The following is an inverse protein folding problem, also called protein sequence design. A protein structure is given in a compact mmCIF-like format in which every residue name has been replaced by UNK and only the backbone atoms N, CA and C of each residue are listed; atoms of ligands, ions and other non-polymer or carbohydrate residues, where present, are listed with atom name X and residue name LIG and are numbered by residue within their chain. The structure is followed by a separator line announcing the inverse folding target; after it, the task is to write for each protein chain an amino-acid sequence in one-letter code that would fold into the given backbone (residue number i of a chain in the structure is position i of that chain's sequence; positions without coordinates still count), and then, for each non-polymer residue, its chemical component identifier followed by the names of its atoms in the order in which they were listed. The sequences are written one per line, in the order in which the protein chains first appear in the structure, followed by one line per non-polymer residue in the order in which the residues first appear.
data_IF_478512683288
#
_entry.id   IF_478512683288
#
_cell.length_a   1.000
_cell.length_b   1.000
_cell.length_c   1.000
_cell.angle_alpha   90.00
_cell.angle_beta   90.00
_cell.angle_gamma   90.00
#
_symmetry.space_group_name_H-M   'P 1'
#
loop_
_entity.id
_entity.type
_entity.pdbx_description
1 polymer ?
#
# COMPACT_ATOMS: atom_id res chain seq x y z
N UNK A 1 -22.08 -7.68 -21.24
CA UNK A 1 -21.77 -9.09 -22.07
C UNK A 1 -19.86 -7.95 -22.24
N UNK A 2 -19.31 -8.68 -21.60
CA UNK A 2 -17.60 -8.50 -20.81
C UNK A 2 -17.27 -8.84 -22.57
N UNK A 3 -16.09 -7.59 -22.67
CA UNK A 3 -14.88 -7.83 -24.09
C UNK A 3 -14.25 -8.90 -23.78
N UNK A 4 -14.45 -10.39 -24.54
CA UNK A 4 -13.59 -11.04 -24.80
C UNK A 4 -12.41 -10.29 -25.37
N UNK A 5 -11.51 -11.06 -24.67
CA UNK A 5 -9.98 -10.46 -25.12
C UNK A 5 -10.06 -11.26 -26.59
N UNK A 6 -10.06 -10.59 -27.56
CA UNK A 6 -9.68 -10.92 -28.98
C UNK A 6 -8.13 -10.99 -29.37
N UNK A 7 -7.17 -11.14 -28.67
CA UNK A 7 -6.02 -11.00 -28.77
C UNK A 7 -5.25 -12.36 -28.71
N UNK A 8 -3.86 -12.53 -28.46
CA UNK A 8 -3.64 -13.84 -28.34
C UNK A 8 -3.65 -14.41 -26.67
N UNK A 9 -3.99 -15.13 -26.20
CA UNK A 9 -4.23 -15.60 -25.00
C UNK A 9 -2.85 -15.71 -24.28
N UNK A 10 -2.19 -15.40 -25.00
CA UNK A 10 -0.49 -15.71 -23.89
C UNK A 10 0.44 -14.84 -25.07
N UNK A 11 1.17 -13.75 -24.29
CA UNK A 11 2.11 -12.86 -24.53
C UNK A 11 3.51 -13.24 -24.33
N UNK A 12 4.37 -13.93 -25.41
CA UNK A 12 5.74 -14.53 -25.08
C UNK A 12 6.86 -13.14 -25.41
N UNK A 13 7.79 -13.18 -24.78
CA UNK A 13 8.98 -12.51 -24.74
C UNK A 13 9.99 -13.20 -25.37
N UNK A 14 11.12 -12.93 -25.11
CA UNK A 14 12.05 -13.44 -26.33
C UNK A 14 13.08 -14.28 -25.07
N UNK A 15 13.79 -15.54 -26.33
CA UNK A 15 14.14 -17.11 -25.32
C UNK A 15 14.76 -16.27 -24.37
N UNK A 16 15.77 -15.00 -23.90
CA UNK A 16 16.29 -14.42 -22.61
C UNK A 16 15.34 -13.05 -22.71
N UNK A 17 14.73 -13.08 -21.32
CA UNK A 17 14.17 -11.83 -21.53
C UNK A 17 14.91 -10.82 -20.48
N UNK A 18 14.67 -9.67 -21.03
CA UNK A 18 15.83 -8.42 -20.16
C UNK A 18 14.33 -7.86 -18.58
N UNK A 19 15.02 -7.72 -17.94
CA UNK A 19 14.21 -7.39 -16.51
C UNK A 19 15.14 -6.48 -16.09
N UNK A 20 14.25 -5.14 -16.82
CA UNK A 20 14.93 -3.64 -15.71
C UNK A 20 14.40 -2.93 -14.63
N UNK A 21 15.14 -2.53 -13.83
CA UNK A 21 14.84 -1.82 -12.69
C UNK A 21 15.30 -0.39 -12.57
N UNK A 22 14.58 0.49 -13.12
CA UNK A 22 15.44 1.89 -12.83
C UNK A 22 14.86 2.47 -11.45
N UNK A 23 15.64 3.46 -11.29
CA UNK A 23 15.74 4.55 -10.08
C UNK A 23 13.99 5.28 -10.12
N UNK A 24 13.96 4.85 -8.61
CA UNK A 24 11.96 5.57 -8.75
C UNK A 24 12.64 7.35 -8.72
N UNK A 25 11.65 7.92 -9.77
CA UNK A 25 11.73 9.35 -9.79
C UNK A 25 10.25 10.30 -9.16
N UNK A 26 9.47 9.82 -8.21
CA UNK A 26 8.26 10.04 -7.75
C UNK A 26 9.19 10.83 -6.70
N UNK A 27 8.93 11.54 -6.17
CA UNK A 27 8.96 13.19 -4.89
C UNK A 27 8.62 11.65 -3.49
N UNK A 28 10.13 11.31 -2.37
CA UNK A 28 9.95 11.19 -1.50
C UNK A 28 9.85 9.19 -1.50
N UNK A 29 9.98 8.56 -2.95
CA UNK A 29 9.95 7.08 -2.84
C UNK A 29 11.52 6.91 -2.97
N UNK A 30 11.95 6.16 -1.91
CA UNK A 30 13.01 5.26 -1.43
C UNK A 30 13.02 3.86 -1.68
N UNK A 31 12.62 3.33 -1.99
CA UNK A 31 12.12 1.63 -2.41
C UNK A 31 12.66 1.43 -3.42
N UNK A 32 13.09 0.33 -4.18
CA UNK A 32 13.60 0.22 -4.97
C UNK A 32 12.45 -1.69 -5.81
N UNK A 33 11.95 -1.72 -6.82
CA UNK A 33 11.18 -2.89 -6.99
C UNK A 33 11.79 -4.02 -6.72
N UNK A 34 13.05 -4.58 -6.97
CA UNK A 34 13.96 -5.23 -6.83
C UNK A 34 14.83 -5.66 -6.25
N UNK A 35 15.21 -6.23 -5.09
CA UNK A 35 16.52 -6.78 -4.18
C UNK A 35 17.66 -7.15 -4.96
N UNK A 36 18.41 -7.25 -4.25
CA UNK A 36 19.48 -8.21 -5.12
C UNK A 36 19.14 -9.07 -4.53
N UNK A 37 19.03 -9.79 -3.62
CA UNK A 37 18.33 -11.15 -3.08
C UNK A 37 17.00 -11.35 -4.37
N UNK A 38 16.39 -10.88 -4.75
CA UNK A 38 15.66 -11.32 -5.38
C UNK A 38 16.11 -10.83 -7.04
N UNK A 39 16.46 -10.27 -7.66
CA UNK A 39 17.55 -9.92 -8.72
C UNK A 39 18.05 -11.12 -8.80
N UNK A 40 19.07 -12.08 -7.92
CA UNK A 40 19.79 -13.52 -8.03
C UNK A 40 18.85 -14.58 -8.04
N UNK A 41 17.58 -14.76 -8.38
CA UNK A 41 16.47 -15.32 -8.39
C UNK A 41 15.75 -15.30 -9.80
N UNK A 42 15.93 -14.01 -9.97
CA UNK A 42 15.61 -14.10 -11.30
C UNK A 42 16.70 -14.35 -12.60
N UNK A 43 18.32 -14.20 -12.43
CA UNK A 43 18.99 -14.32 -13.16
C UNK A 43 19.02 -15.93 -13.06
N UNK A 44 18.94 -16.54 -11.74
CA UNK A 44 19.27 -18.41 -12.00
C UNK A 44 17.70 -18.51 -12.80
N UNK A 45 16.91 -18.42 -12.60
CA UNK A 45 15.98 -18.37 -13.47
C UNK A 45 16.16 -17.99 -15.23
N UNK A 46 17.25 -17.49 -15.10
CA UNK A 46 18.01 -17.46 -16.83
C UNK A 46 17.68 -15.97 -17.46
N UNK A 47 17.06 -15.09 -16.52
CA UNK A 47 16.99 -13.64 -17.52
C UNK A 47 17.92 -12.66 -17.24
N UNK A 48 17.86 -12.01 -18.02
CA UNK A 48 18.93 -10.87 -18.07
C UNK A 48 18.46 -9.95 -17.06
N UNK A 49 19.11 -9.77 -15.78
CA UNK A 49 18.50 -8.65 -14.88
C UNK A 49 19.35 -7.21 -14.98
N UNK A 50 18.84 -5.64 -15.30
CA UNK A 50 19.62 -4.60 -15.79
C UNK A 50 19.13 -3.96 -14.65
N UNK A 51 19.93 -3.25 -13.72
CA UNK A 51 19.54 -2.68 -13.13
C UNK A 51 20.01 -1.00 -13.06
N UNK A 52 19.52 0.29 -13.11
CA UNK A 52 20.18 1.51 -13.06
C UNK A 52 21.05 1.45 -11.90
N UNK A 53 22.30 2.16 -12.28
CA UNK A 53 22.78 2.49 -11.38
C UNK A 53 22.50 3.57 -10.52
N UNK A 54 23.09 3.18 -9.05
CA UNK A 54 22.30 3.90 -7.78
C UNK A 54 20.64 3.21 -7.36
N UNK A 55 19.68 2.83 -8.67
CA UNK A 55 18.12 2.17 -8.06
C UNK A 55 18.30 1.86 -6.76
N UNK A 56 19.23 1.43 -5.71
CA UNK A 56 18.63 0.62 -4.89
C UNK A 56 19.35 1.00 -3.51
N UNK A 57 20.31 2.43 -3.84
CA UNK A 57 20.76 3.50 -2.64
C UNK A 57 20.42 3.93 -1.63
N UNK A 58 19.05 4.26 -2.06
CA UNK A 58 18.19 4.90 -1.00
C UNK A 58 17.35 4.10 0.35
N UNK A 59 17.29 2.66 -0.41
CA UNK A 59 16.94 1.17 0.06
C UNK A 59 18.34 0.28 0.88
N UNK A 60 19.27 1.18 1.11
CA UNK A 60 20.45 0.42 1.25
C UNK A 60 21.02 -0.97 0.73
N UNK A 61 20.53 -0.98 -0.42
CA UNK A 61 20.97 -1.51 -1.72
C UNK A 61 21.92 -1.11 -2.64
N UNK A 62 23.25 -1.23 -2.47
CA UNK A 62 24.32 -1.25 -3.22
C UNK A 62 24.38 -1.46 -4.81
N UNK A 63 25.36 -0.57 -6.04
CA UNK A 63 25.17 -1.47 -7.19
C UNK A 63 26.09 -2.60 -6.90
N UNK A 64 27.47 -2.98 -6.06
CA UNK A 64 28.25 -3.75 -6.03
C UNK A 64 26.97 -5.50 -5.38
N UNK A 65 25.78 -4.74 -4.70
CA UNK A 65 25.46 -5.86 -3.80
C UNK A 65 24.25 -6.50 -5.16
N UNK A 66 24.07 -5.89 -6.58
CA UNK A 66 23.43 -5.99 -7.51
C UNK A 66 24.41 -7.13 -8.59
N UNK A 67 25.55 -6.68 -8.29
CA UNK A 67 26.50 -7.21 -9.52
C UNK A 67 27.07 -8.50 -9.00
N UNK A 68 27.27 -8.06 -7.15
CA UNK A 68 27.24 -10.00 -6.83
C UNK A 68 26.04 -10.96 -7.08
N UNK A 69 24.72 -10.15 -7.00
CA UNK A 69 23.65 -11.04 -7.56
C UNK A 69 23.51 -11.82 -8.56
N UNK A 70 24.52 -11.13 -9.74
CA UNK A 70 24.66 -11.40 -10.91
C UNK A 70 23.46 -10.46 -11.99
N UNK A 71 23.17 -9.55 -11.19
CA UNK A 71 23.13 -8.59 -12.33
C UNK A 71 23.70 -7.53 -12.88
N UNK A 72 23.21 -7.01 -14.20
CA UNK A 72 24.27 -5.99 -14.85
C UNK A 72 23.91 -4.56 -14.93
N UNK A 73 24.70 -3.65 -13.93
CA UNK A 73 24.45 -2.20 -14.22
C UNK A 73 24.25 -1.58 -15.54
N UNK A 74 23.15 -0.77 -15.62
CA UNK A 74 23.32 -0.10 -16.63
C UNK A 74 22.61 1.62 -16.63
N UNK A 75 23.03 2.59 -17.48
CA UNK A 75 22.30 3.46 -17.50
C UNK A 75 20.53 3.83 -17.59
N UNK A 76 20.26 5.23 -17.89
CA UNK A 76 18.62 5.35 -18.62
C UNK A 76 18.10 4.70 -19.55
N UNK A 77 19.30 4.47 -20.58
CA UNK A 77 19.18 3.73 -22.32
C UNK A 77 18.37 2.35 -21.61
N UNK A 78 18.17 1.73 -21.16
CA UNK A 78 17.48 0.40 -20.49
C UNK A 78 15.94 0.58 -21.08
N UNK A 79 15.85 1.81 -20.79
CA UNK A 79 14.08 1.76 -20.58
C UNK A 79 13.68 1.41 -22.34
N UNK A 80 14.15 1.69 -23.51
CA UNK A 80 14.44 1.55 -24.76
C UNK A 80 14.04 0.36 -25.45
N UNK A 81 15.00 -0.88 -24.45
CA UNK A 81 15.44 -2.14 -24.87
C UNK A 81 14.70 -3.03 -24.00
N UNK A 82 14.39 -2.54 -22.92
CA UNK A 82 13.89 -3.51 -21.69
C UNK A 82 12.55 -4.29 -22.27
N UNK A 83 12.39 -5.54 -22.33
CA UNK A 83 11.39 -6.40 -22.43
C UNK A 83 10.43 -6.26 -21.35
N UNK A 84 10.56 -6.46 -19.67
CA UNK A 84 9.98 -5.91 -18.49
C UNK A 84 10.80 -4.74 -18.71
N UNK A 85 9.55 -3.82 -17.42
CA UNK A 85 10.49 -2.67 -16.68
C UNK A 85 9.65 -3.15 -15.28
N UNK A 86 10.36 -3.25 -14.00
CA UNK A 86 9.47 -2.85 -12.67
C UNK A 86 9.61 -2.16 -12.45
N UNK A 87 8.99 -1.17 -11.17
CA UNK A 87 8.84 -0.49 -10.55
C UNK A 87 7.83 -0.40 -9.21
N UNK A 88 8.11 0.17 -8.42
CA UNK A 88 7.01 0.73 -7.09
C UNK A 88 6.17 1.70 -7.86
N UNK A 89 6.37 3.15 -8.05
CA UNK A 89 5.77 3.75 -8.35
C UNK A 89 4.98 4.19 -9.84
N UNK A 90 4.34 4.19 -10.34
CA UNK A 90 3.68 4.70 -11.99
C UNK A 90 4.87 5.68 -12.23
N UNK A 91 5.40 5.10 -13.96
CA UNK A 91 6.04 5.70 -14.51
C UNK A 91 5.78 7.15 -14.33
N UNK A 92 6.39 8.38 -14.86
CA UNK A 92 6.11 9.80 -15.36
C UNK A 92 5.73 9.23 -17.11
N UNK A 93 5.07 10.05 -17.86
CA UNK A 93 4.35 10.29 -19.15
C UNK A 93 5.93 10.33 -19.74
N UNK A 94 6.71 11.15 -19.58
CA UNK A 94 8.15 10.65 -20.19
C UNK A 94 8.96 9.28 -20.30
N UNK A 95 9.03 8.62 -19.07
CA UNK A 95 9.26 7.24 -18.94
C UNK A 95 8.87 6.35 -19.65
N UNK A 96 6.89 6.44 -19.47
CA UNK A 96 6.55 5.74 -20.45
C UNK A 96 6.07 5.97 -21.92
N UNK A 97 6.80 6.85 -22.57
CA UNK A 97 7.03 7.35 -23.94
C UNK A 97 8.12 6.91 -24.36
N UNK A 98 9.46 6.34 -23.75
CA UNK A 98 10.33 5.62 -23.48
C UNK A 98 10.18 3.79 -23.75
N UNK A 99 9.07 3.35 -23.15
CA UNK A 99 8.71 2.11 -23.56
C UNK A 99 8.73 1.35 -24.82
N UNK A 100 9.06 0.45 -25.43
CA UNK A 100 8.84 -0.34 -26.20
C UNK A 100 7.58 -1.02 -26.84
N UNK A 101 7.09 -0.80 -27.66
CA UNK A 101 5.99 -2.00 -28.07
C UNK A 101 5.96 -3.05 -28.03
N UNK A 102 4.99 -3.43 -27.08
CA UNK A 102 4.89 -5.05 -26.53
C UNK A 102 5.49 -5.11 -24.96
N UNK A 103 6.28 -3.97 -24.20
CA UNK A 103 7.13 -3.65 -23.25
C UNK A 103 6.09 -4.59 -22.04
N UNK A 104 6.11 -4.74 -21.25
CA UNK A 104 5.41 -5.79 -19.75
C UNK A 104 6.02 -4.96 -18.51
N UNK A 105 4.70 -3.81 -18.29
CA UNK A 105 4.93 -2.95 -17.32
C UNK A 105 4.58 -3.46 -16.11
N UNK A 106 5.13 -3.41 -14.59
CA UNK A 106 4.94 -4.09 -13.34
C UNK A 106 5.04 -3.16 -12.16
N UNK A 107 4.11 -2.44 -11.96
CA UNK A 107 4.41 -1.08 -10.64
C UNK A 107 2.67 -1.03 -10.29
N UNK A 108 2.71 -0.63 -9.38
CA UNK A 108 1.23 0.25 -8.58
C UNK A 108 1.16 1.53 -9.46
N UNK A 109 0.00 1.46 -9.89
CA UNK A 109 -0.52 2.43 -10.48
C UNK A 109 -1.88 3.77 -10.35
N UNK A 110 -2.82 2.86 -9.26
CA UNK A 110 -4.22 3.64 -8.99
C UNK A 110 -4.70 4.06 -10.50
N UNK A 111 -5.36 3.27 -10.93
CA UNK A 111 -5.67 3.77 -12.28
C UNK A 111 -6.86 5.10 -12.40
N UNK A 112 -7.53 5.00 -11.09
CA UNK A 112 -8.43 6.06 -11.50
C UNK A 112 -7.98 7.52 -11.02
N UNK A 113 -6.65 7.63 -11.15
CA UNK A 113 -5.53 8.60 -10.19
C UNK A 113 -4.84 8.77 -11.67
N UNK A 114 -4.82 8.15 -12.29
CA UNK A 114 -3.90 8.13 -13.45
C UNK A 114 -4.30 7.84 -15.00
N UNK A 115 -5.48 8.12 -15.33
CA UNK A 115 -6.48 8.20 -16.40
C UNK A 115 -5.37 8.17 -17.45
N UNK A 116 -4.57 9.15 -17.32
CA UNK A 116 -3.48 10.07 -18.69
C UNK A 116 -2.09 9.10 -18.94
N UNK A 117 -1.84 8.26 -17.75
CA UNK A 117 -1.04 7.25 -17.98
C UNK A 117 -1.05 6.47 -18.57
N UNK A 118 -2.68 5.69 -17.74
CA UNK A 118 -3.19 4.64 -19.15
C UNK A 118 -3.71 5.13 -20.47
N UNK A 119 -4.28 5.75 -20.40
CA UNK A 119 -4.46 5.71 -22.22
C UNK A 119 -2.73 5.86 -22.65
N UNK A 120 -1.55 6.93 -22.29
CA UNK A 120 -0.63 6.71 -22.84
C UNK A 120 0.14 5.39 -23.20
N UNK A 121 0.10 4.31 -21.70
CA UNK A 121 0.29 2.63 -22.21
C UNK A 121 -0.67 2.37 -23.02
N UNK A 122 -1.89 2.37 -22.90
CA UNK A 122 -2.85 1.79 -24.35
C UNK A 122 -2.09 2.20 -25.46
N UNK A 123 -1.99 3.32 -25.69
CA UNK A 123 -1.48 4.29 -27.04
C UNK A 123 -0.46 3.48 -27.52
N UNK A 124 0.51 3.51 -26.50
CA UNK A 124 2.26 2.59 -26.88
C UNK A 124 1.98 0.92 -26.76
N UNK A 125 1.43 0.51 -27.01
CA UNK A 125 0.88 -0.91 -26.87
C UNK A 125 1.82 -1.87 -25.39
N UNK A 126 1.71 -1.07 -24.70
CA UNK A 126 2.47 -1.69 -23.64
C UNK A 126 1.21 -2.60 -22.57
N UNK A 127 2.17 -3.58 -22.23
CA UNK A 127 1.31 -4.46 -21.46
C UNK A 127 1.42 -4.21 -19.94
N UNK A 128 0.48 -3.27 -19.04
CA UNK A 128 0.46 -3.15 -17.98
C UNK A 128 0.15 -3.94 -16.95
N UNK A 129 1.02 -4.60 -15.96
CA UNK A 129 0.31 -5.21 -14.68
C UNK A 129 0.27 -4.57 -13.50
N UNK A 130 -0.56 -3.86 -13.37
CA UNK A 130 -1.08 -2.79 -11.82
C UNK A 130 -0.89 -3.51 -11.07
N UNK A 131 -0.42 -3.87 -9.73
CA UNK A 131 -0.21 -4.48 -8.92
C UNK A 131 -1.08 -4.59 -7.60
N UNK A 132 -1.29 -2.75 -7.38
CA UNK A 132 -2.31 -2.61 -6.60
C UNK A 132 -3.96 -3.07 -7.37
N UNK A 133 -4.08 -3.59 -8.24
CA UNK A 133 -5.53 -4.21 -8.67
C UNK A 133 -5.17 -5.84 -8.79
N UNK A 134 -4.15 -6.53 -8.15
CA UNK A 134 -3.93 -8.02 -7.34
C UNK A 134 -5.57 -8.47 -6.96
N UNK A 135 -5.48 -9.38 -7.44
CA UNK A 135 -7.66 -9.83 -6.99
C UNK A 135 -7.06 -10.65 -5.44
N UNK A 136 -8.28 -10.80 -4.70
CA UNK A 136 -8.15 -11.17 -3.45
C UNK A 136 -8.43 -12.50 -3.28
N UNK A 137 -7.51 -13.41 -3.79
CA UNK A 137 -8.00 -14.86 -3.99
C UNK A 137 -6.55 -15.39 -3.30
N UNK A 138 -6.61 -16.77 -2.61
CA UNK A 138 -5.89 -17.33 -1.42
C UNK A 138 -4.71 -17.15 -2.59
N UNK A 139 -4.63 -17.60 -3.98
CA UNK A 139 -3.38 -17.67 -4.63
C UNK A 139 -2.51 -16.67 -4.89
N UNK A 140 -3.47 -15.59 -4.78
CA UNK A 140 -2.62 -14.31 -5.15
C UNK A 140 -1.72 -13.46 -4.15
N UNK A 141 -2.18 -13.85 -2.72
CA UNK A 141 -1.65 -13.21 -1.61
C UNK A 141 -0.46 -13.36 -1.20
N UNK A 142 0.73 -13.61 -1.79
CA UNK A 142 2.13 -13.91 -1.78
C UNK A 142 2.08 -12.57 -2.78
N UNK A 143 1.66 -12.49 -4.24
CA UNK A 143 1.17 -10.99 -4.74
C UNK A 143 1.22 -9.66 -4.62
N UNK A 144 0.52 -9.75 -3.20
CA UNK A 144 -0.11 -8.84 -2.66
C UNK A 144 0.47 -7.76 -2.09
N UNK A 145 0.98 -6.53 -3.12
CA UNK A 145 2.03 -5.13 -2.81
C UNK A 145 1.23 -4.63 -1.68
N UNK A 146 -0.31 -4.40 -1.56
CA UNK A 146 -0.64 -3.57 -0.84
C UNK A 146 -0.82 -3.95 0.52
N UNK A 147 -1.08 -5.59 0.91
CA UNK A 147 -0.96 -5.80 2.08
C UNK A 147 0.43 -5.87 2.64
N UNK A 148 1.22 -6.21 2.18
CA UNK A 148 3.27 -5.98 2.32
C UNK A 148 3.27 -4.50 3.13
N UNK A 149 2.75 -4.01 2.26
CA UNK A 149 3.29 -2.31 2.18
C UNK A 149 2.54 -1.79 3.69
N UNK A 150 1.09 -2.23 3.51
CA UNK A 150 0.11 -1.83 4.97
C UNK A 150 0.51 -2.58 6.20
N UNK A 151 1.16 -3.35 6.08
CA UNK A 151 1.94 -3.88 7.71
C UNK A 151 2.78 -2.76 7.60
N UNK A 152 3.75 -2.58 6.85
CA UNK A 152 5.11 -1.19 7.35
C UNK A 152 4.53 0.02 7.89
N UNK A 153 3.56 0.15 6.70
CA UNK A 153 2.42 1.45 7.75
C UNK A 153 2.00 1.21 8.94
N UNK A 154 1.34 0.12 9.00
CA UNK A 154 1.53 -0.08 10.39
C UNK A 154 2.18 -0.30 11.49
N UNK A 155 3.15 -0.58 11.21
CA UNK A 155 4.56 -0.71 12.68
C UNK A 155 5.35 0.68 12.15
N UNK A 156 5.14 1.65 11.11
CA UNK A 156 5.45 2.56 11.18
C UNK A 156 4.22 3.54 12.10
N UNK A 157 3.56 3.65 11.89
CA UNK A 157 2.47 4.71 12.25
C UNK A 157 2.72 4.69 13.74
N UNK A 158 2.73 3.62 14.75
CA UNK A 158 2.99 3.60 16.35
C UNK A 158 4.32 4.17 16.37
N UNK A 159 5.61 3.89 15.29
CA UNK A 159 6.84 4.32 15.95
C UNK A 159 6.50 6.13 15.85
N UNK A 160 6.22 6.54 15.12
CA UNK A 160 5.83 8.00 14.80
C UNK A 160 4.94 8.69 15.70
N UNK A 161 3.54 7.94 16.16
CA UNK A 161 2.60 8.55 17.04
C UNK A 161 3.82 8.07 18.74
N UNK A 162 4.75 7.24 19.19
CA UNK A 162 5.44 7.35 19.64
C UNK A 162 6.77 7.87 20.36
N UNK A 163 7.24 8.62 18.90
CA UNK A 163 8.63 9.85 18.91
C UNK A 163 7.96 11.06 18.80
N UNK A 164 6.42 12.12 18.56
CA UNK A 164 5.40 12.76 18.75
C UNK A 164 5.16 13.08 20.44
N UNK A 165 4.76 11.30 20.93
CA UNK A 165 3.95 11.50 22.10
C UNK A 165 5.12 12.05 23.34
N UNK A 166 5.01 12.87 24.22
CA UNK A 166 5.74 13.47 25.32
C UNK A 166 5.16 12.54 26.53
N UNK A 167 4.87 11.20 26.10
CA UNK A 167 4.43 10.17 27.71
C UNK A 167 5.40 9.10 27.36
N UNK A 168 5.66 8.03 28.13
CA UNK A 168 6.10 6.51 28.27
C UNK A 168 5.26 5.93 27.33
N UNK A 169 5.30 4.75 26.57
CA UNK A 169 4.61 3.57 26.26
C UNK A 169 3.88 2.42 27.32
N UNK A 170 5.25 2.24 28.06
CA UNK A 170 4.76 0.79 29.03
C UNK A 170 4.62 1.49 30.20
N UNK A 171 4.14 0.62 31.16
CA UNK A 171 3.86 0.94 32.52
C UNK A 171 5.52 0.48 33.05
N UNK A 172 5.85 1.62 33.91
CA UNK A 172 7.14 1.56 34.11
C UNK A 172 7.01 2.05 35.68
N UNK A 173 7.45 1.43 36.99
CA UNK A 173 7.93 1.39 37.80
C UNK A 173 9.21 1.45 38.71
N UNK A 174 9.23 2.88 38.99
CA UNK A 174 10.85 3.28 39.61
C UNK A 174 10.42 3.79 40.99
N UNK A 175 11.60 3.88 41.67
CA UNK A 175 11.84 4.49 43.43
C UNK A 175 11.06 5.88 42.96
N UNK A 176 11.01 6.32 42.33
CA UNK A 176 10.22 7.74 41.67
C UNK A 176 8.84 7.63 41.72
N UNK A 177 8.46 6.69 41.48
CA UNK A 177 6.65 6.22 41.28
C UNK A 177 6.85 5.36 40.23
N UNK A 178 5.00 5.11 40.10
CA UNK A 178 4.46 4.43 38.50
C UNK A 178 4.29 5.29 37.76
N UNK A 179 5.19 4.88 36.31
CA UNK A 179 4.14 6.08 35.09
C UNK A 179 2.96 4.74 34.61
N UNK A 180 2.13 5.52 34.56
CA UNK A 180 0.69 4.53 33.94
C UNK A 180 1.16 4.43 32.34
N UNK A 181 0.68 3.27 31.53
CA UNK A 181 1.18 3.00 29.96
C UNK A 181 0.05 4.31 29.38
N UNK A 182 0.69 4.15 28.10
CA UNK A 182 -0.41 5.12 26.80
C UNK A 182 -1.27 4.06 26.30
N UNK A 183 -2.97 5.08 26.11
CA UNK A 183 -3.81 4.37 25.59
C UNK A 183 -3.77 4.66 24.22
N UNK A 184 -4.27 3.87 23.29
CA UNK A 184 -4.03 3.74 22.30
C UNK A 184 -5.11 3.48 21.24
N UNK A 185 -6.02 4.17 20.87
CA UNK A 185 -7.47 3.63 19.94
C UNK A 185 -6.72 3.80 18.77
N UNK A 186 -7.08 2.77 17.51
CA UNK A 186 -6.53 2.25 16.62
C UNK A 186 -8.46 2.17 15.89
N UNK A 187 -8.42 2.70 14.63
CA UNK A 187 -9.55 2.71 13.78
C UNK A 187 -8.88 2.16 12.58
N UNK A 188 -9.65 1.05 12.71
CA UNK A 188 -10.02 -0.17 11.21
C UNK A 188 -8.39 -1.16 11.76
N UNK A 189 -9.06 -2.49 11.28
CA UNK A 189 -8.86 -3.61 12.17
C UNK A 189 -8.45 -4.56 10.73
N UNK A 190 -8.02 -4.17 9.80
CA UNK A 190 -7.26 -4.18 8.71
C UNK A 190 -5.70 -4.99 8.70
N UNK A 191 -5.22 -5.01 7.42
CA UNK A 191 -3.74 -5.61 7.65
C UNK A 191 -2.78 -4.45 8.60
N UNK A 192 -2.80 -2.81 7.91
CA UNK A 192 -2.63 -1.76 9.31
C UNK A 192 -2.80 -1.84 10.19
N UNK A 193 -3.70 -1.47 10.45
CA UNK A 193 -4.01 -1.59 11.75
C UNK A 193 -4.28 -3.08 12.77
N UNK A 194 -3.90 -4.10 12.37
CA UNK A 194 -3.53 -5.03 13.28
C UNK A 194 -2.15 -4.97 13.10
N UNK A 195 -1.23 -4.15 12.65
CA UNK A 195 0.14 -4.54 12.88
C UNK A 195 0.52 -3.62 13.65
N UNK A 196 -0.49 -2.80 13.27
CA UNK A 196 -0.20 -1.38 14.55
C UNK A 196 -0.74 -1.60 15.95
N UNK A 197 -1.56 -2.67 16.07
CA UNK A 197 -2.57 -2.58 17.33
C UNK A 197 -0.96 -3.64 18.06
N UNK A 198 -0.60 -4.82 17.28
CA UNK A 198 0.53 -5.76 17.28
C UNK A 198 1.93 -4.95 18.06
N UNK A 199 2.48 -4.19 17.32
CA UNK A 199 3.11 -2.96 17.64
C UNK A 199 3.21 -2.07 18.80
N UNK A 200 1.97 -1.75 18.68
CA UNK A 200 1.84 -0.41 20.19
C UNK A 200 1.89 -1.78 21.46
N UNK A 201 1.41 -2.89 21.26
CA UNK A 201 1.45 -3.88 22.36
C UNK A 201 2.75 -4.21 22.82
N UNK A 202 3.44 -4.66 21.48
CA UNK A 202 5.00 -4.30 22.02
C UNK A 202 5.43 -3.34 22.78
N UNK A 203 5.24 -2.33 22.44
CA UNK A 203 5.84 -0.94 22.96
C UNK A 203 5.10 -1.13 24.27
N UNK A 204 4.47 -1.39 24.82
CA UNK A 204 3.84 -1.84 26.13
C UNK A 204 2.56 -1.04 26.70
N UNK A 205 1.79 -0.04 25.05
CA UNK A 205 0.63 0.34 25.22
C UNK A 205 -0.77 -0.40 25.56
N UNK A 206 -1.52 0.08 26.24
CA UNK A 206 -3.41 -0.08 26.63
C UNK A 206 -4.23 0.08 25.37
N UNK A 207 -3.69 -1.32 24.32
CA UNK A 207 -4.49 -0.98 22.66
C UNK A 207 -6.19 -1.11 22.97
N UNK A 208 -6.82 -0.37 22.39
CA UNK A 208 -8.40 -0.41 22.37
C UNK A 208 -8.43 -0.57 20.24
N UNK A 209 -9.37 -1.06 20.19
CA UNK A 209 -9.18 -0.56 18.40
C UNK A 209 -10.98 -0.71 18.05
N UNK A 210 -11.31 -0.05 16.77
CA UNK A 210 -12.59 -0.56 16.50
C UNK A 210 -12.50 -0.67 14.91
N UNK A 211 -13.92 -1.70 14.76
CA UNK A 211 -13.52 -1.54 12.88
C UNK A 211 -15.13 -2.27 12.94
N UNK A 212 -15.57 -1.83 11.64
CA UNK A 212 -17.17 -1.77 11.11
C UNK A 212 -17.72 -3.41 10.95
N UNK A 213 -16.37 -4.02 11.12
CA UNK A 213 -16.54 -5.90 10.33
C UNK A 213 -16.75 -6.73 12.32
N UNK A 214 -17.49 -7.02 12.50
CA UNK A 214 -17.38 -7.52 13.81
C UNK A 214 -16.74 -8.99 14.07
N UNK A 215 -16.33 -9.61 12.91
CA UNK A 215 -15.17 -10.60 12.01
C UNK A 215 -14.29 -10.32 12.76
N UNK A 216 -13.68 -8.84 12.73
CA UNK A 216 -12.32 -8.00 13.17
C UNK A 216 -12.23 -8.32 14.47
N UNK A 217 -13.14 -8.81 15.30
CA UNK A 217 -12.98 -8.66 16.64
C UNK A 217 -12.12 -9.98 17.40
N UNK A 218 -12.32 -10.99 16.62
CA UNK A 218 -11.36 -12.05 17.30
C UNK A 218 -10.03 -11.58 16.83
N UNK A 219 -9.47 -11.02 15.90
CA UNK A 219 -8.05 -10.80 15.29
C UNK A 219 -7.62 -10.21 16.71
N UNK A 220 -8.36 -8.60 16.80
CA UNK A 220 -8.13 -7.49 17.72
C UNK A 220 -7.56 -8.37 18.93
N UNK A 221 -8.58 -8.97 19.05
CA UNK A 221 -8.39 -9.48 20.70
C UNK A 221 -7.40 -11.03 20.69
N UNK A 222 -7.00 -11.56 19.91
CA UNK A 222 -6.18 -12.48 19.36
C UNK A 222 -4.77 -12.14 19.96
N UNK A 223 -4.55 -10.77 19.76
CA UNK A 223 -3.43 -9.90 19.81
C UNK A 223 -3.36 -9.01 20.91
N UNK A 224 -4.24 -9.28 21.76
CA UNK A 224 -4.03 -9.51 23.48
C UNK A 224 -4.49 -7.07 23.24
N UNK A 225 -5.14 -6.50 22.18
CA UNK A 225 -6.47 -5.57 22.23
C UNK A 225 -7.37 -5.90 22.68
N UNK A 226 -8.75 -4.91 22.79
CA UNK A 226 -9.57 -4.81 23.23
C UNK A 226 -10.36 -4.46 22.63
N UNK A 227 -11.39 -5.11 21.66
CA UNK A 227 -12.58 -4.64 20.73
C UNK A 227 -13.13 -3.31 21.48
N UNK A 228 -13.43 -2.61 20.60
CA UNK A 228 -14.75 -1.56 21.56
C UNK A 228 -15.81 -1.84 20.82
N UNK A 229 -16.72 -2.71 21.73
CA UNK A 229 -17.56 -2.84 21.47
C UNK A 229 -19.49 -1.90 21.45
N UNK A 230 -20.37 -1.82 20.85
CA UNK A 230 -21.59 -1.10 21.06
C UNK A 230 -22.47 -2.18 21.27
N UNK A 231 -23.28 -1.90 22.23
CA UNK A 231 -24.38 -3.24 22.42
C UNK A 231 -25.83 -2.88 21.07
N UNK A 232 -26.16 -4.16 20.61
CA UNK A 232 -26.40 -4.20 19.01
C UNK A 232 -25.90 -4.12 17.65
N UNK A 233 -24.61 -4.57 17.70
CA UNK A 233 -23.73 -4.24 16.41
C UNK A 233 -23.84 -5.52 15.84
N UNK A 234 -24.11 -4.97 14.43
CA UNK A 234 -24.49 -5.67 13.76
C UNK A 234 -23.52 -6.42 12.04
N UNK A 235 -23.62 -7.39 11.95
CA UNK A 235 -22.03 -7.32 11.01
C UNK A 235 -22.72 -7.04 10.39
N UNK A 236 -21.79 -5.43 9.44
CA UNK A 236 -21.81 -4.57 8.54
C UNK A 236 -20.58 -4.97 7.42
N UNK A 237 -20.27 -6.56 7.06
CA UNK A 237 -19.91 -6.98 6.05
C UNK A 237 -20.53 -7.04 4.87
N UNK A 238 -19.86 -6.64 3.97
CA UNK A 238 -20.56 -7.70 2.73
C UNK A 238 -19.68 -8.60 1.89
N UNK A 239 -20.04 -9.42 0.64
CA UNK A 239 -19.50 -10.56 0.17
C UNK A 239 -17.97 -10.28 0.02
N UNK A 240 -17.74 -8.81 -0.45
CA UNK A 240 -16.43 -8.64 -0.66
C UNK A 240 -15.41 -8.30 0.78
N UNK A 241 -15.95 -7.94 1.67
CA UNK A 241 -15.37 -8.02 3.06
C UNK A 241 -15.19 -6.24 3.03
N UNK A 242 -16.28 -5.62 2.66
CA UNK A 242 -16.61 -4.40 2.84
C UNK A 242 -17.21 -3.97 3.76
N UNK A 243 -17.40 -2.79 4.65
CA UNK A 243 -18.53 -2.50 5.32
C UNK A 243 -19.50 -1.60 4.61
N UNK A 244 -20.85 -2.29 4.76
CA UNK A 244 -22.26 -2.21 5.09
C UNK A 244 -22.87 -0.71 5.24
N UNK A 245 -23.92 0.03 4.46
CA UNK A 245 -24.42 0.91 5.60
C UNK A 245 -24.92 0.29 6.72
N UNK A 246 -24.58 1.07 7.86
CA UNK A 246 -25.29 1.06 8.72
C UNK A 246 -26.56 1.66 9.25
N UNK A 247 -27.33 1.52 10.48
CA UNK A 247 -28.26 2.47 10.67
C UNK A 247 -27.97 3.24 11.44
N UNK A 248 -28.81 4.76 11.34
CA UNK A 248 -28.15 5.92 11.64
C UNK A 248 -27.81 5.95 13.35
N UNK A 249 -29.20 5.55 13.93
CA UNK A 249 -28.76 4.85 15.38
C UNK A 249 -27.71 4.19 15.92
N UNK A 250 -27.14 2.92 14.92
CA UNK A 250 -26.39 2.19 15.52
C UNK A 250 -25.36 3.03 15.35
N UNK A 251 -25.03 3.73 14.45
CA UNK A 251 -23.43 4.69 14.05
C UNK A 251 -23.55 6.24 14.94
N UNK A 252 -24.54 6.48 15.46
CA UNK A 252 -24.64 7.37 16.58
C UNK A 252 -23.94 6.77 18.15
N UNK A 253 -24.26 5.29 18.72
CA UNK A 253 -23.81 5.10 19.03
C UNK A 253 -22.58 4.17 19.50
N UNK A 254 -22.19 4.12 18.10
CA UNK A 254 -20.96 3.79 18.17
C UNK A 254 -20.18 5.18 18.03
N UNK A 255 -20.73 6.45 17.32
CA UNK A 255 -19.82 7.35 17.36
C UNK A 255 -19.37 7.83 18.89
N UNK A 256 -20.72 7.82 19.81
CA UNK A 256 -20.80 8.17 21.23
C UNK A 256 -19.75 7.64 22.40
N UNK A 257 -19.93 5.93 21.92
CA UNK A 257 -18.71 4.94 22.65
C UNK A 257 -17.43 5.67 22.17
N UNK A 258 -16.99 5.36 20.71
CA UNK A 258 -15.53 5.41 20.40
C UNK A 258 -15.06 7.18 20.57
N UNK A 259 -16.05 8.16 20.75
CA UNK A 259 -15.65 9.20 21.56
C UNK A 259 -14.99 9.51 23.11
N UNK A 260 -15.85 8.79 23.79
CA UNK A 260 -15.44 9.02 24.78
C UNK A 260 -14.06 7.90 24.98
N UNK A 261 -13.86 6.84 24.25
CA UNK A 261 -12.24 6.55 24.15
C UNK A 261 -11.11 7.35 23.81
N UNK A 262 -11.72 8.14 22.57
CA UNK A 262 -10.30 9.03 22.04
C UNK A 262 -10.61 10.28 23.11
N UNK A 263 -11.16 10.51 23.92
CA UNK A 263 -10.95 11.46 25.03
C UNK A 263 -9.96 10.82 25.60
N UNK A 264 -10.05 9.63 26.62
CA UNK A 264 -8.67 9.16 27.32
C UNK A 264 -7.95 8.92 26.59
N UNK A 265 -7.51 9.18 24.95
CA UNK A 265 -6.63 8.37 24.41
C UNK A 265 -5.42 8.95 24.59
N UNK A 266 -4.12 8.70 24.43
CA UNK A 266 -2.94 9.11 24.43
C UNK A 266 -2.16 8.90 22.54
N UNK A 267 -2.68 8.38 22.05
CA UNK A 267 -2.24 8.02 20.76
C UNK A 267 -3.94 7.45 19.98
N UNK A 268 -4.18 7.97 18.99
CA UNK A 268 -5.05 8.10 17.63
C UNK A 268 -4.61 7.17 16.60
N UNK A 269 -4.89 6.15 16.08
CA UNK A 269 -3.91 5.88 14.50
C UNK A 269 -5.62 5.38 13.92
N UNK A 270 -5.39 6.25 12.77
CA UNK A 270 -6.51 6.01 11.78
C UNK A 270 -6.16 5.34 10.68
N UNK A 271 -7.05 3.95 9.94
CA UNK A 271 -6.54 3.38 9.27
C UNK A 271 -7.36 3.16 7.83
N UNK A 272 -8.83 3.58 7.72
CA UNK A 272 -9.80 3.22 6.87
C UNK A 272 -9.75 3.96 5.19
N UNK A 273 -9.32 2.98 4.91
CA UNK A 273 -9.34 3.44 3.27
C UNK A 273 -10.57 2.62 2.46
N UNK A 274 -11.13 3.29 1.67
CA UNK A 274 -11.98 3.23 0.47
C UNK A 274 -11.35 3.05 -0.47
N UNK A 275 -10.71 2.10 -1.39
CA UNK A 275 -10.31 1.87 -2.95
C UNK A 275 -11.38 2.80 -3.68
N UNK A 276 -10.21 3.54 -4.77
CA UNK A 276 -10.88 4.87 -5.66
C UNK A 276 -11.90 5.63 -5.27
N UNK A 277 -12.09 6.16 -3.03
CA UNK A 277 -13.23 7.14 -2.88
C UNK A 277 -12.33 7.71 -2.44
N UNK A 278 -12.79 8.71 -1.57
CA UNK A 278 -12.12 9.53 -0.20
C UNK A 278 -12.46 8.44 1.19
N UNK A 279 -11.30 9.08 1.63
CA UNK A 279 -11.95 8.27 3.07
C UNK A 279 -12.73 8.83 3.76
N UNK A 280 -13.35 7.80 4.72
CA UNK A 280 -14.05 8.21 5.72
C UNK A 280 -14.18 9.36 6.84
N UNK A 281 -14.58 10.18 7.55
CA UNK A 281 -14.07 10.66 8.25
C UNK A 281 -14.72 10.06 9.45
N UNK A 282 -13.47 9.94 10.36
CA UNK A 282 -13.77 9.21 11.73
C UNK A 282 -13.38 10.00 12.99
N UNK A 283 -12.49 10.84 12.77
CA UNK A 283 -12.00 11.62 13.74
C UNK A 283 -12.42 12.82 13.70
N UNK A 284 -13.62 13.87 13.30
CA UNK A 284 -14.04 15.03 13.48
C UNK A 284 -13.49 15.92 14.52
N UNK A 285 -13.28 17.34 14.10
CA UNK A 285 -12.30 18.56 14.79
C UNK A 285 -13.02 18.16 16.81
N UNK A 286 -14.33 17.90 16.71
CA UNK A 286 -14.76 17.86 18.05
C UNK A 286 -14.09 16.65 18.94
N UNK A 287 -13.86 16.06 18.13
CA UNK A 287 -13.14 14.99 18.77
C UNK A 287 -11.86 15.23 18.67
N UNK A 288 -11.32 15.53 17.92
CA UNK A 288 -9.68 16.00 18.21
C UNK A 288 -9.77 16.90 20.20
N UNK A 289 -10.58 17.84 19.96
CA UNK A 289 -10.44 19.07 20.43
C UNK A 289 -11.26 18.01 22.11
N UNK A 290 -11.53 16.99 22.51
CA UNK A 290 -11.81 16.39 23.55
C UNK A 290 -10.86 15.57 23.71
N UNK A 291 -9.48 15.47 22.86
CA UNK A 291 -8.62 14.75 23.66
C UNK A 291 -7.55 15.46 24.49
N UNK A 292 -6.65 14.93 25.46
CA UNK A 292 -5.12 15.52 25.96
C UNK A 292 -4.80 15.89 25.20
N UNK A 293 -4.17 17.36 25.99
CA UNK A 293 -3.02 17.91 25.31
C UNK A 293 -2.04 16.97 25.61
N UNK A 294 -1.13 17.08 24.27
CA UNK A 294 0.33 16.54 23.93
C UNK A 294 -0.10 15.27 23.32
N UNK A 295 -1.35 14.85 23.25
CA UNK A 295 -1.90 13.54 22.68
C UNK A 295 -1.80 13.49 21.28
N UNK A 296 -1.48 12.76 20.33
CA UNK A 296 -0.80 12.48 19.05
C UNK A 296 -1.68 11.72 17.85
N UNK A 297 -2.30 11.98 16.64
CA UNK A 297 -3.16 11.61 15.78
C UNK A 297 -2.06 10.60 14.70
N UNK A 298 -2.24 9.57 13.86
CA UNK A 298 -1.41 9.52 13.27
C UNK A 298 -2.51 8.62 11.90
N UNK A 299 -2.99 9.61 10.67
CA UNK A 299 -3.69 9.21 9.78
C UNK A 299 -2.92 9.04 8.54
N UNK A 300 -2.97 7.19 8.42
CA UNK A 300 -2.39 6.66 6.92
C UNK A 300 -3.88 7.37 6.24
N UNK A 301 -4.98 7.39 6.16
CA UNK A 301 -5.76 7.69 5.06
C UNK A 301 -5.40 8.83 4.42
N UNK A 302 -4.55 9.97 4.76
CA UNK A 302 -4.68 11.36 4.41
C UNK A 302 -4.32 11.26 2.62
N UNK A 303 -3.86 10.72 2.20
CA UNK A 303 -3.63 10.85 0.46
C UNK A 303 -4.63 10.34 0.34
N UNK A 304 -5.96 10.13 0.77
CA UNK A 304 -7.22 9.68 -0.04
C UNK A 304 -8.19 10.57 0.91
N UNK A 305 -7.52 12.04 1.27
CA UNK A 305 -8.66 12.68 1.88
C UNK A 305 -8.59 13.00 3.67
N UNK A 306 -8.42 11.97 3.99
CA UNK A 306 -7.75 11.82 5.28
C UNK A 306 -8.95 10.94 6.42
N UNK A 307 -8.75 10.46 7.82
CA UNK A 307 -9.96 10.28 8.22
C UNK A 307 -10.47 11.36 9.72
N UNK A 308 -9.19 11.84 10.11
CA UNK A 308 -9.22 12.73 10.57
C UNK A 308 -9.64 14.81 9.48
N UNK A 309 -10.26 15.24 10.00
CA UNK A 309 -10.47 16.30 9.22
C UNK A 309 -9.76 17.58 9.21
N UNK A 310 -8.56 17.20 10.47
CA UNK A 310 -7.12 18.30 10.41
C UNK A 310 -5.80 17.51 9.75
N UNK A 311 -5.89 16.49 9.39
CA UNK A 311 -4.85 16.25 9.16
C UNK A 311 -4.51 16.92 7.85
N UNK A 312 -2.91 16.68 7.64
CA UNK A 312 -3.02 17.65 6.21
C UNK A 312 -1.63 16.84 5.77
N UNK A 313 -2.05 16.38 4.02
CA UNK A 313 -1.38 15.51 3.39
C UNK A 313 0.53 16.14 3.56
N UNK A 314 1.47 15.46 3.89
CA UNK A 314 2.79 15.13 4.15
C UNK A 314 3.34 16.14 5.32
N UNK A 315 2.28 16.68 6.57
CA UNK A 315 2.65 17.74 7.01
C UNK A 315 2.49 17.12 8.49
N UNK A 316 3.10 17.84 9.49
CA UNK A 316 2.91 17.38 10.76
C UNK A 316 2.73 18.47 11.83
N UNK A 317 1.15 18.41 11.87
CA UNK A 317 0.23 20.01 12.56
C UNK A 317 -0.39 19.96 13.83
N UNK A 318 -0.36 20.77 14.76
CA UNK A 318 -0.42 21.21 15.79
C UNK A 318 -2.06 21.82 16.12
N UNK A 319 -3.53 21.18 16.31
CA UNK A 319 -4.32 21.90 16.93
C UNK A 319 -4.92 20.99 18.01
N UNK A 320 -5.54 22.26 18.79
CA UNK A 320 -6.09 22.41 19.84
C UNK A 320 -5.14 21.18 21.19
N UNK A 321 -3.85 21.31 20.82
CA UNK A 321 -2.89 21.00 21.84
C UNK A 321 -2.65 19.43 21.43
N UNK A 322 -2.95 18.60 20.47
CA UNK A 322 -3.00 17.42 19.46
C UNK A 322 -1.87 17.56 18.53
N UNK A 323 -0.87 16.75 18.27
CA UNK A 323 -0.18 16.77 17.25
C UNK A 323 -0.52 15.45 16.41
N UNK A 324 -0.98 16.01 14.81
CA UNK A 324 -1.50 15.20 13.88
C UNK A 324 -0.45 15.24 12.88
N UNK A 325 -0.10 13.60 12.35
CA UNK A 325 1.06 13.20 11.68
C UNK A 325 0.00 12.52 10.51
N UNK A 326 0.41 13.13 8.81
CA UNK A 326 0.01 13.49 8.10
C UNK A 326 1.06 13.20 7.12
N UNK A 327 1.81 11.86 7.58
CA UNK A 327 3.02 11.65 6.65
C UNK A 327 2.37 10.57 5.88
N UNK A 328 2.83 11.36 4.39
CA UNK A 328 2.64 10.60 3.09
C UNK A 328 3.59 9.27 3.10
N UNK A 329 3.48 8.23 2.13
CA UNK A 329 4.22 7.28 1.80
C UNK A 329 4.75 6.56 2.84
N UNK A 330 4.20 6.04 3.73
CA UNK A 330 5.17 5.93 5.09
C UNK A 330 6.04 4.38 4.36
N UNK A 331 5.85 3.41 3.68
CA UNK A 331 6.21 2.40 3.27
C UNK A 331 7.67 2.88 2.90
N UNK A 332 7.80 4.17 2.38
CA UNK A 332 9.54 5.09 1.75
C UNK A 332 10.08 4.69 2.75
N UNK A 333 9.61 5.66 4.40
CA UNK A 333 10.72 5.69 5.35
C UNK A 333 11.15 4.68 6.21
N UNK A 334 11.11 2.90 5.46
CA UNK A 334 11.41 1.97 5.68
C UNK A 334 12.22 1.57 4.58
N UNK A 335 12.94 2.00 3.73
CA UNK A 335 12.51 1.23 2.10
C UNK A 335 13.41 0.00 2.19
N UNK A 336 14.33 -0.54 2.64
CA UNK A 336 15.09 -1.46 3.10
C UNK A 336 13.83 -2.80 3.04
N UNK A 337 13.27 -3.00 4.38
CA UNK A 337 12.00 -4.13 4.57
C UNK A 337 11.08 -3.95 3.51
N UNK A 338 10.70 -2.48 3.21
CA UNK A 338 9.92 -2.42 2.29
C UNK A 338 9.98 -2.90 1.11
N UNK A 339 10.91 -2.53 0.07
CA UNK A 339 11.66 -3.35 -0.85
C UNK A 339 11.63 -4.19 -0.85
N UNK A 340 12.28 -5.02 0.63
CA UNK A 340 11.96 -7.19 0.54
C UNK A 340 10.84 -7.45 0.08
N UNK A 341 9.86 -6.76 0.70
CA UNK A 341 8.51 -7.20 0.46
C UNK A 341 7.94 -7.33 -0.67
N UNK A 342 7.82 -6.00 -1.29
CA UNK A 342 7.56 -5.55 -2.38
C UNK A 342 8.28 -5.98 -3.49
N UNK A 343 9.49 -6.63 -3.60
CA UNK A 343 9.91 -7.63 -4.72
C UNK A 343 9.82 -9.43 -4.19
N UNK A 344 9.76 -9.15 -3.39
CA UNK A 344 8.82 -10.82 -2.89
C UNK A 344 7.36 -10.82 -4.23
N UNK A 345 6.61 -10.05 -3.69
CA UNK A 345 5.36 -9.79 -4.20
C UNK A 345 5.36 -9.49 -5.84
N UNK A 346 6.49 -8.78 -6.49
CA UNK A 346 7.05 -8.64 -7.69
C UNK A 346 7.22 -10.40 -8.11
N UNK A 347 7.92 -11.02 -7.77
CA UNK A 347 9.10 -12.36 -7.40
C UNK A 347 7.92 -12.88 -7.48
N UNK A 348 6.83 -13.20 -6.85
CA UNK A 348 5.48 -14.09 -6.59
C UNK A 348 4.96 -13.99 -8.22
N UNK A 349 4.49 -12.86 -7.99
CA UNK A 349 3.46 -12.56 -9.94
C UNK A 349 4.23 -13.32 -10.80
N UNK A 350 5.50 -12.99 -11.38
CA UNK A 350 6.56 -13.18 -12.43
C UNK A 350 6.78 -14.88 -12.29
N UNK A 351 7.67 -15.07 -11.59
CA UNK A 351 8.02 -16.63 -11.55
C UNK A 351 7.37 -17.54 -11.89
N UNK A 352 6.40 -17.89 -12.06
CA UNK A 352 4.83 -18.78 -12.47
C UNK A 352 5.40 -18.76 -14.28
N UNK A 353 5.44 -17.25 -14.57
CA UNK A 353 5.91 -17.48 -16.24
C UNK A 353 6.85 -17.81 -16.88
N UNK A 354 7.86 -17.54 -16.00
CA UNK A 354 9.57 -17.63 -16.69
C UNK A 354 10.11 -19.37 -16.77
N UNK A 355 10.02 -19.79 -17.96
CA UNK A 355 10.89 -21.12 -17.82
C UNK A 355 12.09 -20.87 -19.20
N UNK A 356 13.30 -21.12 -18.65
CA UNK A 356 14.80 -20.90 -19.58
C UNK A 356 15.23 -19.47 -19.77
N UNK A 357 14.96 -18.58 -19.08
CA UNK A 357 14.82 -17.46 -19.16
C UNK A 357 13.83 -16.80 -20.43
N UNK A 358 13.18 -17.39 -21.00
CA UNK A 358 11.97 -16.69 -21.93
C UNK A 358 10.79 -16.34 -20.27
N UNK A 359 9.87 -15.60 -20.68
CA UNK A 359 8.85 -15.18 -19.89
C UNK A 359 7.75 -15.35 -20.77
N UNK A 360 6.32 -15.91 -20.71
CA UNK A 360 5.47 -15.92 -21.41
C UNK A 360 4.19 -15.60 -20.16
N UNK A 361 3.70 -14.56 -20.51
CA UNK A 361 2.29 -14.45 -19.59
C UNK A 361 1.24 -15.18 -20.23
N UNK A 362 0.47 -15.97 -19.42
CA UNK A 362 -0.92 -16.53 -19.51
C UNK A 362 -2.38 -15.31 -18.73
N UNK A 363 -2.84 -14.95 -19.75
CA UNK A 363 -4.12 -14.08 -19.54
C UNK A 363 -5.02 -14.88 -19.09
N UNK A 364 -5.42 -16.35 -19.14
CA UNK A 364 -6.47 -17.16 -18.72
C UNK A 364 -6.14 -17.31 -17.15
N UNK A 365 -4.75 -17.25 -16.76
CA UNK A 365 -4.26 -17.22 -15.36
C UNK A 365 -5.07 -15.92 -14.06
N UNK A 366 -5.76 -16.26 -13.78
CA UNK A 366 -6.55 -15.37 -12.33
C UNK A 366 -5.48 -14.11 -11.94
N UNK A 367 -4.66 -14.20 -11.40
CA UNK A 367 -3.54 -13.46 -10.88
C UNK A 367 -3.13 -12.31 -12.17
N UNK A 368 -2.74 -12.63 -13.51
CA UNK A 368 -2.60 -12.19 -14.07
C UNK A 368 -3.66 -11.30 -14.86
N UNK A 369 -4.62 -11.75 -15.35
CA UNK A 369 -6.02 -11.47 -15.72
C UNK A 369 -6.49 -10.43 -14.77
N UNK A 370 -6.90 -10.86 -13.36
CA UNK A 370 -6.73 -9.63 -12.46
C UNK A 370 -6.08 -7.80 -12.27
N UNK A 371 -4.85 -8.73 -12.24
CA UNK A 371 -3.90 -7.09 -12.50
C UNK A 371 -3.55 -6.59 -14.07
N UNK A 372 -4.03 -7.20 -15.02
CA UNK A 372 -3.61 -6.38 -16.52
C UNK A 372 -4.56 -5.16 -16.65
N UNK A 373 -3.66 -4.44 -16.25
CA UNK A 373 -4.36 -3.16 -16.63
C UNK A 373 -4.76 -2.75 -18.34
N UNK A 374 -3.39 -2.80 -19.12
CA UNK A 374 -3.71 -2.77 -20.38
C UNK A 374 -3.03 -3.85 -20.99
N UNK A 375 -3.20 -4.08 -22.37
CA UNK A 375 -2.67 -5.19 -23.44
C UNK A 375 -2.70 -4.96 -24.72
N UNK A 376 -2.05 -5.00 -25.44
CA UNK A 376 -2.49 -5.02 -26.92
C UNK A 376 -3.20 -3.13 -27.35
N UNK A 377 -2.99 -2.54 -26.76
CA UNK A 377 -3.56 -1.49 -27.07
C UNK A 377 -4.80 -1.24 -26.25
N UNK A 378 -5.24 -2.08 -25.86
CA UNK A 378 -7.07 -2.07 -24.88
C UNK A 378 -6.44 -2.04 -23.16
N UNK A 379 -7.74 -1.15 -22.78
CA UNK A 379 -7.66 -1.33 -21.37
C UNK A 379 -8.56 -2.57 -20.89
N UNK A 380 -7.64 -4.03 -20.54
CA UNK A 380 -8.16 -4.68 -20.01
C UNK A 380 -9.41 -4.59 -18.77
N UNK A 381 -8.95 -4.03 -17.61
CA UNK A 381 -9.62 -3.51 -16.73
C UNK A 381 -11.08 -3.38 -16.54
N UNK A 382 -11.78 -3.57 -17.02
CA UNK A 382 -13.10 -3.44 -16.76
C UNK A 382 -13.31 -1.92 -15.90
N UNK A 383 -13.42 -2.06 -14.84
CA UNK A 383 -14.10 -0.84 -13.98
C UNK A 383 -12.77 0.62 -14.50
N UNK A 384 -11.71 0.38 -14.89
CA UNK A 384 -11.22 1.51 -15.67
C UNK A 384 -11.47 1.71 -16.81
N UNK A 385 -11.93 0.81 -17.77
CA UNK A 385 -12.43 1.25 -19.21
C UNK A 385 -13.60 2.09 -18.84
N UNK A 386 -14.26 1.47 -17.97
CA UNK A 386 -15.58 2.41 -17.97
C UNK A 386 -15.79 3.57 -17.02
N UNK A 387 -14.35 4.32 -16.85
CA UNK A 387 -14.28 5.74 -16.09
C UNK A 387 -14.04 7.08 -17.62
N UNK A 388 -14.84 7.96 -17.01
CA UNK A 388 -14.66 9.00 -18.07
C UNK A 388 -13.86 9.53 -18.54
N UNK A 389 -13.62 9.89 -19.96
CA UNK A 389 -11.91 10.09 -20.42
C UNK A 389 -11.91 11.80 -19.81
N UNK A 390 -11.09 12.33 -19.61
CA UNK A 390 -10.63 13.50 -18.85
C UNK A 390 -11.17 14.48 -19.46
N UNK A 391 -11.52 14.34 -21.29
CA UNK A 391 -12.32 15.71 -21.83
C UNK A 391 -13.88 15.38 -21.61
N UNK A 392 -14.47 14.53 -20.93
CA UNK A 392 -16.14 14.83 -20.67
C UNK A 392 -16.08 15.72 -18.94
N UNK A 393 -15.15 15.81 -18.30
CA UNK A 393 -15.49 16.53 -16.91
C UNK A 393 -15.04 17.78 -16.72
N UNK A 394 -14.66 18.55 -18.29
CA UNK A 394 -14.30 19.66 -18.29
C UNK A 394 -15.64 20.63 -19.26
N UNK A 395 -17.00 19.66 -19.42
CA UNK A 395 -18.08 20.17 -20.34
C UNK A 395 -19.35 20.42 -18.84
#
# INVERSE_FOLDING_TARGET
MSPRLTGPIAHTLTAMTTLFIPTETTPGETRVATTPETASRFVRQGLKVLVERGAGVQASFTDAAYEEAGATLCGSEAWETAEVVAKVQPPSLEEAARLSKGCVLVCMVIPSAQLELVNALKAGGITCLALDLIPRITRAQSMDVLSSQATISGYKAVLLAATHLGKLCPLLMTAAGTVKPAKVVIFGAGVAGLQAIATARRLGCVVEATDVRLAAKEQVESLGAKFIEVEGAEDLEDEKGYAKEASAEFLERQRKEVARRVAEAHIVITTAQIPGRAAPVLVPDEMVKSMQEGSVIVDLAVESGGNCTLSKPGEVVKEHGVTIVGTTNLPATVPADASNLFSKNVLALLKPFIDEGAMTLDFEDEGIAGCALTHDGVVTHEPTAELPSNNEVKA
#
